data_IF_126778980883
#
_entry.id   IF_126778980883
#
_cell.length_a   1.000
_cell.length_b   1.000
_cell.length_c   1.000
_cell.angle_alpha   90.00
_cell.angle_beta   90.00
_cell.angle_gamma   90.00
#
_symmetry.space_group_name_H-M   'P 1'
#
loop_
_entity.id
_entity.type
_entity.pdbx_description
1 polymer ?
#
# COMPACT_ATOMS: atom_id res chain seq x y z
N UNK A 1 -31.30 12.15 25.29
CA UNK A 1 -31.22 10.33 24.58
C UNK A 1 -30.63 9.57 25.26
N UNK A 2 -31.27 8.69 25.66
CA UNK A 2 -30.88 7.05 26.46
C UNK A 2 -30.09 6.37 25.77
N UNK A 3 -28.27 6.75 26.17
CA UNK A 3 -27.64 5.72 25.66
C UNK A 3 -27.28 4.73 26.43
N UNK A 4 -27.02 3.45 25.68
CA UNK A 4 -25.99 2.06 26.41
C UNK A 4 -24.77 2.41 26.72
N UNK A 5 -24.57 1.79 28.20
CA UNK A 5 -23.60 1.96 29.05
C UNK A 5 -22.34 1.19 27.78
N UNK A 6 -21.17 1.99 27.96
CA UNK A 6 -19.92 1.76 26.97
C UNK A 6 -19.30 0.34 27.28
N UNK A 7 -19.15 -0.48 28.50
CA UNK A 7 -19.00 -1.85 28.75
C UNK A 7 -20.01 -2.46 28.07
N UNK A 8 -21.72 -2.52 28.08
CA UNK A 8 -22.18 -3.14 27.05
C UNK A 8 -22.22 -3.30 25.98
N UNK A 9 -21.94 -2.08 25.02
CA UNK A 9 -21.39 -2.08 23.39
C UNK A 9 -20.21 -2.67 23.35
N UNK A 10 -19.21 -2.53 23.78
CA UNK A 10 -17.82 -3.23 23.84
C UNK A 10 -17.69 -4.45 24.49
N UNK A 11 -19.06 -5.36 24.82
CA UNK A 11 -18.97 -6.88 25.43
C UNK A 11 -19.78 -7.39 24.25
N UNK A 12 -20.44 -6.62 23.69
CA UNK A 12 -21.65 -7.46 22.57
C UNK A 12 -20.60 -7.61 21.18
N UNK A 13 -20.17 -6.15 20.83
CA UNK A 13 -18.95 -5.64 19.78
C UNK A 13 -18.20 -7.52 19.93
N UNK A 14 -17.22 -7.44 21.08
CA UNK A 14 -16.73 -8.85 21.10
C UNK A 14 -17.22 -9.81 20.99
N UNK A 15 -18.46 -10.08 21.43
CA UNK A 15 -19.07 -11.48 21.84
C UNK A 15 -19.88 -11.89 20.09
N UNK A 16 -20.00 -10.85 19.51
CA UNK A 16 -20.83 -11.04 18.05
C UNK A 16 -19.98 -11.17 16.68
N UNK A 17 -18.85 -10.19 17.04
CA UNK A 17 -18.53 -9.54 15.54
C UNK A 17 -16.96 -10.88 15.19
N UNK A 18 -16.21 -11.33 15.75
CA UNK A 18 -15.31 -12.41 15.68
C UNK A 18 -16.32 -13.68 14.93
N UNK A 19 -17.66 -14.01 15.49
CA UNK A 19 -18.00 -14.93 15.01
C UNK A 19 -18.68 -14.93 13.58
N UNK A 20 -18.71 -13.19 12.84
CA UNK A 20 -19.12 -13.14 11.62
C UNK A 20 -17.67 -13.01 10.43
N UNK A 21 -16.85 -13.82 10.76
CA UNK A 21 -15.75 -14.19 9.34
C UNK A 21 -16.54 -15.19 8.15
N UNK A 22 -17.17 -15.63 8.33
CA UNK A 22 -17.74 -16.38 7.19
C UNK A 22 -18.91 -15.47 6.33
N UNK A 23 -19.47 -14.45 7.29
CA UNK A 23 -20.23 -13.70 6.30
C UNK A 23 -19.29 -12.88 5.58
N UNK A 24 -18.47 -12.02 6.30
CA UNK A 24 -17.57 -11.17 5.77
C UNK A 24 -17.04 -11.97 4.64
N UNK A 25 -16.66 -12.85 4.23
CA UNK A 25 -16.14 -13.59 3.40
C UNK A 25 -17.04 -13.97 2.51
N UNK A 26 -17.72 -14.68 2.54
CA UNK A 26 -18.92 -14.47 1.42
C UNK A 26 -19.23 -13.07 0.81
N UNK A 27 -19.34 -11.87 1.23
CA UNK A 27 -19.77 -10.64 0.69
C UNK A 27 -18.49 -10.33 0.14
N UNK A 28 -17.53 -10.31 0.62
CA UNK A 28 -16.29 -9.46 0.24
C UNK A 28 -15.74 -10.25 -0.78
N UNK A 29 -15.38 -11.73 -0.95
CA UNK A 29 -15.15 -12.17 -2.31
C UNK A 29 -15.35 -12.12 -3.50
N UNK A 30 -17.14 -11.43 -3.74
CA UNK A 30 -18.12 -11.31 -4.73
C UNK A 30 -17.88 -9.63 -5.10
N UNK A 31 -17.56 -8.84 -3.83
CA UNK A 31 -17.46 -7.41 -4.09
C UNK A 31 -16.98 -6.51 -5.42
N UNK A 32 -15.48 -7.33 -4.99
CA UNK A 32 -14.30 -7.02 -6.48
C UNK A 32 -14.97 -6.06 -7.66
N UNK A 33 -15.50 -6.80 -8.76
CA UNK A 33 -16.18 -5.94 -9.81
C UNK A 33 -17.05 -4.43 -8.94
N UNK A 34 -17.56 -4.36 -8.57
CA UNK A 34 -18.67 -3.11 -7.91
C UNK A 34 -17.33 -2.26 -7.00
N UNK A 35 -16.10 -3.05 -5.94
CA UNK A 35 -15.22 -2.27 -5.54
C UNK A 35 -14.48 -1.12 -6.42
N UNK A 36 -14.45 -2.69 -7.20
CA UNK A 36 -13.33 -1.02 -8.64
C UNK A 36 -13.98 0.11 -9.38
N UNK A 37 -15.16 -0.82 -9.98
CA UNK A 37 -16.36 0.60 -10.21
C UNK A 37 -16.22 1.93 -9.68
N UNK A 38 -16.84 2.00 -8.36
CA UNK A 38 -17.23 2.88 -7.02
C UNK A 38 -15.63 3.26 -6.52
N UNK A 39 -14.58 2.43 -6.29
CA UNK A 39 -13.21 3.37 -6.26
C UNK A 39 -13.13 4.36 -7.77
N UNK A 40 -13.02 3.80 -8.58
CA UNK A 40 -12.14 4.75 -10.32
C UNK A 40 -13.43 5.71 -9.83
N UNK A 41 -14.70 6.04 -9.87
CA UNK A 41 -15.72 6.55 -10.03
C UNK A 41 -15.69 7.68 -8.76
N UNK A 42 -14.70 7.42 -7.65
CA UNK A 42 -14.34 8.49 -6.43
C UNK A 42 -13.34 9.46 -6.68
N UNK A 43 -12.73 9.28 -7.70
CA UNK A 43 -11.38 9.57 -7.96
C UNK A 43 -11.56 11.23 -7.76
N UNK A 44 -12.41 12.33 -8.68
CA UNK A 44 -12.50 13.42 -8.05
C UNK A 44 -12.72 13.92 -6.75
N UNK A 45 -13.43 12.87 -5.82
CA UNK A 45 -13.98 12.83 -4.48
C UNK A 45 -12.27 13.03 -3.31
N UNK A 46 -11.95 12.13 -3.76
CA UNK A 46 -10.46 11.44 -3.56
C UNK A 46 -9.32 12.84 -3.31
N UNK A 47 -9.35 13.59 -4.96
CA UNK A 47 -8.98 14.58 -5.39
C UNK A 47 -9.02 16.13 -4.22
N UNK A 48 -10.52 16.25 -4.10
CA UNK A 48 -10.75 16.87 -2.87
C UNK A 48 -10.60 16.89 -2.04
N UNK A 49 -10.58 15.49 -1.34
CA UNK A 49 -10.71 15.21 0.00
C UNK A 49 -8.96 15.49 0.61
N UNK A 50 -8.02 15.10 -0.10
CA UNK A 50 -6.71 15.28 0.12
C UNK A 50 -5.96 16.77 -0.65
N UNK A 51 -7.06 17.63 -1.04
CA UNK A 51 -6.90 19.20 -1.61
C UNK A 51 -7.15 19.78 -0.56
N UNK A 52 -8.21 19.48 0.32
CA UNK A 52 -8.39 20.17 1.48
C UNK A 52 -7.45 21.07 2.68
N UNK A 53 -7.53 22.41 2.37
CA UNK A 53 -6.31 23.53 2.76
C UNK A 53 -6.23 22.69 4.51
N UNK A 54 -7.19 21.68 4.90
CA UNK A 54 -7.43 21.51 6.70
C UNK A 54 -6.87 20.19 6.59
N UNK A 55 -6.38 19.46 5.38
CA UNK A 55 -5.58 18.06 5.38
C UNK A 55 -4.32 17.33 6.07
N UNK A 56 -3.29 18.34 6.26
CA UNK A 56 -2.40 18.57 7.22
C UNK A 56 -2.92 18.40 8.62
N UNK A 57 -3.18 19.14 9.35
CA UNK A 57 -3.67 19.34 10.56
C UNK A 57 -4.99 18.36 10.79
N UNK A 58 -5.33 17.82 9.94
CA UNK A 58 -6.17 16.06 10.25
C UNK A 58 -5.30 14.82 10.33
N UNK A 59 -4.47 14.72 9.39
CA UNK A 59 -3.58 13.47 9.42
C UNK A 59 -2.84 13.92 10.86
N UNK A 60 -2.10 15.20 10.95
CA UNK A 60 -1.24 15.41 12.10
C UNK A 60 -2.19 14.85 13.06
N UNK A 61 -3.52 15.39 13.87
CA UNK A 61 -4.19 15.04 14.60
C UNK A 61 -4.59 13.79 14.42
N UNK A 62 -4.59 12.93 13.96
CA UNK A 62 -5.16 11.45 13.94
C UNK A 62 -3.69 11.05 14.87
N UNK A 63 -2.45 10.85 13.45
CA UNK A 63 -0.85 10.57 13.89
C UNK A 63 -1.13 10.93 15.42
N UNK A 64 -1.32 11.72 15.95
CA UNK A 64 -1.21 12.28 17.55
C UNK A 64 -1.74 11.56 18.42
N UNK A 65 -3.29 11.50 18.31
CA UNK A 65 -4.33 10.34 18.52
C UNK A 65 -4.08 9.38 18.64
N UNK A 66 -3.19 8.70 17.43
CA UNK A 66 -2.92 7.14 17.82
C UNK A 66 -2.05 6.80 18.86
N UNK A 67 -1.18 7.65 18.47
CA UNK A 67 -0.02 7.91 19.25
C UNK A 67 1.05 6.25 19.45
N UNK A 68 2.67 6.64 19.89
CA UNK A 68 3.22 5.36 19.47
C UNK A 68 2.78 4.09 20.14
N UNK A 69 2.42 3.75 21.27
CA UNK A 69 1.87 2.76 22.13
C UNK A 69 0.45 2.11 21.13
N UNK A 70 -0.38 2.65 20.73
CA UNK A 70 -1.11 2.02 19.84
C UNK A 70 -0.67 1.34 18.61
N UNK A 71 0.67 1.92 18.15
CA UNK A 71 1.38 1.94 16.73
C UNK A 71 1.70 -0.16 17.46
N UNK A 72 2.57 0.42 18.50
CA UNK A 72 3.65 -0.68 19.08
C UNK A 72 3.15 -1.86 19.38
N UNK A 73 1.41 -1.78 20.11
CA UNK A 73 0.72 -2.61 20.50
C UNK A 73 0.16 -3.43 19.17
N UNK A 74 -0.24 -2.74 18.04
CA UNK A 74 -0.73 -3.00 17.02
C UNK A 74 0.45 -4.09 15.92
N UNK A 75 1.19 -3.49 16.29
CA UNK A 75 2.50 -4.13 15.12
C UNK A 75 2.77 -5.67 16.46
N UNK A 76 2.94 -5.74 17.69
CA UNK A 76 3.20 -6.98 17.76
C UNK A 76 2.07 -7.69 18.30
N UNK A 77 0.62 -7.61 18.73
CA UNK A 77 -0.30 -8.06 18.61
C UNK A 77 -1.23 -8.80 17.33
N UNK A 78 -0.63 -8.00 15.82
CA UNK A 78 -1.57 -8.34 14.76
C UNK A 78 -0.16 -8.74 13.76
N UNK A 79 0.51 -7.78 13.83
CA UNK A 79 1.18 -7.58 12.95
C UNK A 79 2.41 -8.47 11.82
N UNK A 80 2.99 -8.92 13.39
CA UNK A 80 4.01 -9.94 13.47
C UNK A 80 3.52 -11.14 13.15
N UNK A 81 2.18 -11.60 13.38
CA UNK A 81 1.62 -12.98 12.91
C UNK A 81 1.21 -13.08 11.58
N UNK A 82 0.48 -11.82 10.75
CA UNK A 82 0.36 -11.65 9.42
C UNK A 82 1.20 -11.30 8.53
N UNK A 83 2.85 -11.24 8.91
CA UNK A 83 3.61 -10.42 7.68
C UNK A 83 4.11 -11.56 7.10
N UNK A 84 4.62 -12.91 8.13
CA UNK A 84 4.68 -14.26 6.86
C UNK A 84 3.47 -14.45 5.94
N UNK A 85 2.77 -14.66 6.30
CA UNK A 85 1.89 -15.36 5.81
C UNK A 85 1.55 -14.10 4.60
N UNK A 86 1.28 -13.26 4.65
CA UNK A 86 0.72 -11.82 3.96
C UNK A 86 2.34 -11.62 2.39
N UNK A 87 3.51 -11.88 3.02
CA UNK A 87 4.26 -12.01 2.22
C UNK A 87 4.17 -13.05 1.16
N UNK A 88 4.05 -14.23 1.36
CA UNK A 88 3.79 -15.50 1.17
C UNK A 88 2.57 -14.97 0.13
N UNK A 89 1.32 -14.65 0.44
CA UNK A 89 0.32 -14.01 -0.31
C UNK A 89 0.79 -13.17 -1.35
N UNK A 90 1.37 -12.54 -1.69
CA UNK A 90 1.82 -11.02 -2.29
C UNK A 90 2.98 -11.92 -3.55
N UNK A 91 3.55 -13.31 -2.87
CA UNK A 91 4.59 -13.40 -4.16
C UNK A 91 4.42 -13.76 -5.75
N UNK A 92 2.92 -13.92 -6.25
CA UNK A 92 2.49 -13.96 -7.22
C UNK A 92 2.43 -12.17 -7.78
N UNK A 93 1.92 -11.26 -7.17
CA UNK A 93 2.33 -9.60 -7.24
C UNK A 93 3.82 -9.03 -7.29
N UNK A 94 4.19 -9.88 -6.53
CA UNK A 94 5.58 -9.39 -6.51
C UNK A 94 6.21 -9.93 -8.21
N UNK A 95 6.15 -10.85 -8.51
CA UNK A 95 6.42 -11.59 -9.59
C UNK A 95 5.99 -10.54 -10.81
N UNK A 96 5.06 -9.90 -10.82
CA UNK A 96 4.04 -9.56 -11.71
C UNK A 96 4.98 -7.96 -11.68
N UNK A 97 5.02 -7.21 -10.90
CA UNK A 97 5.64 -6.09 -10.77
C UNK A 97 7.09 -6.07 -11.03
N UNK A 98 8.16 -7.00 -10.69
CA UNK A 98 9.69 -7.11 -11.02
C UNK A 98 9.86 -7.73 -12.38
N UNK A 99 9.26 -8.88 -12.69
CA UNK A 99 9.33 -9.37 -14.42
C UNK A 99 9.78 -7.90 -15.05
N UNK A 100 9.04 -6.56 -15.20
CA UNK A 100 9.45 -5.73 -16.59
C UNK A 100 10.14 -4.87 -16.17
N UNK A 101 10.90 -5.00 -14.88
CA UNK A 101 11.90 -4.43 -14.16
C UNK A 101 12.92 -4.98 -14.51
N UNK A 102 12.98 -5.99 -14.34
CA UNK A 102 14.35 -7.40 -14.63
C UNK A 102 14.38 -7.35 -16.15
N UNK A 103 13.76 -7.43 -17.10
CA UNK A 103 13.84 -7.21 -18.28
C UNK A 103 14.38 -6.21 -18.93
N UNK A 104 13.86 -5.17 -18.14
CA UNK A 104 14.43 -3.73 -18.75
C UNK A 104 16.40 -3.55 -18.24
N UNK A 105 16.64 -3.74 -16.94
CA UNK A 105 17.70 -4.09 -16.87
C UNK A 105 18.22 -5.29 -17.63
N UNK A 106 18.10 -6.10 -17.88
CA UNK A 106 18.85 -7.02 -19.01
C UNK A 106 18.70 -6.80 -20.25
N UNK A 107 18.23 -5.29 -20.80
CA UNK A 107 18.31 -4.95 -21.94
C UNK A 107 18.74 -4.09 -22.11
N UNK A 108 19.39 -3.12 -20.94
CA UNK A 108 19.82 -2.05 -20.77
C UNK A 108 21.49 -2.18 -21.04
N UNK A 109 21.61 -1.90 -22.09
CA UNK A 109 23.49 -1.02 -22.87
C UNK A 109 24.50 -0.82 -21.84
N UNK A 110 25.09 -1.06 -20.88
CA UNK A 110 25.89 0.29 -19.95
C UNK A 110 27.27 0.84 -21.15
N UNK A 111 27.60 1.75 -20.78
CA UNK A 111 29.02 1.73 -21.28
C UNK A 111 30.21 0.99 -20.21
N UNK A 112 31.20 1.30 -20.84
CA UNK A 112 32.20 0.12 -20.26
C UNK A 112 32.62 1.19 -18.97
N UNK A 113 33.14 0.36 -18.74
CA UNK A 113 33.66 0.65 -17.35
C UNK A 113 34.73 1.36 -17.10
N UNK A 114 35.34 2.79 -16.51
CA UNK A 114 36.43 3.62 -16.34
C UNK A 114 37.15 3.52 -15.62
N UNK A 115 38.08 3.59 -15.01
CA UNK A 115 38.92 3.94 -13.98
C UNK A 115 38.69 4.15 -12.75
N UNK A 116 38.32 3.36 -11.37
CA UNK A 116 37.81 3.71 -10.16
C UNK A 116 37.94 5.26 -9.73
N UNK A 117 37.08 5.91 -9.51
CA UNK A 117 36.61 7.82 -9.34
C UNK A 117 36.68 8.39 -10.82
N UNK A 118 36.52 7.38 -11.70
CA UNK A 118 35.98 8.58 -13.17
C UNK A 118 34.57 9.04 -13.16
N UNK A 119 34.14 9.98 -13.14
CA UNK A 119 33.23 10.67 -13.50
C UNK A 119 32.14 10.17 -14.27
N UNK A 120 33.27 9.69 -15.98
CA UNK A 120 32.36 8.39 -16.43
C UNK A 120 31.62 7.12 -15.86
N UNK A 121 31.86 6.80 -14.62
CA UNK A 121 31.19 5.56 -14.34
C UNK A 121 29.61 5.74 -13.78
N UNK A 122 29.68 7.40 -13.26
CA UNK A 122 28.12 7.72 -12.99
C UNK A 122 27.19 8.08 -14.32
N UNK A 123 27.74 7.90 -15.76
CA UNK A 123 26.52 7.34 -16.61
C UNK A 123 26.09 6.20 -16.79
N UNK A 124 26.73 5.21 -16.02
CA UNK A 124 26.06 4.22 -15.97
C UNK A 124 25.33 3.55 -14.87
N UNK A 125 25.01 4.75 -13.84
CA UNK A 125 24.04 4.54 -13.16
C UNK A 125 22.85 5.67 -13.35
N UNK A 126 23.53 6.37 -14.27
CA UNK A 126 22.11 7.44 -14.69
C UNK A 126 21.23 6.41 -15.84
N UNK A 127 21.99 5.77 -16.66
CA UNK A 127 21.53 4.76 -17.16
C UNK A 127 20.64 3.80 -17.04
N UNK A 128 20.98 3.43 -16.48
CA UNK A 128 20.20 2.74 -15.19
C UNK A 128 18.61 2.82 -14.75
N UNK A 129 18.72 4.24 -13.77
CA UNK A 129 17.89 5.04 -12.82
C UNK A 129 16.89 5.68 -14.61
N UNK A 130 17.72 6.23 -15.43
CA UNK A 130 16.44 6.46 -16.59
C UNK A 130 15.83 5.24 -16.89
N UNK A 131 16.64 4.11 -17.19
CA UNK A 131 15.97 3.18 -18.03
C UNK A 131 14.84 2.53 -17.25
N UNK A 132 14.90 2.33 -15.83
CA UNK A 132 14.03 2.12 -15.21
C UNK A 132 12.78 3.14 -14.63
N UNK A 133 13.16 4.41 -14.13
CA UNK A 133 12.00 5.54 -14.43
C UNK A 133 11.19 5.77 -15.66
N UNK A 134 11.74 5.73 -17.13
CA UNK A 134 10.79 5.19 -18.11
C UNK A 134 9.69 4.09 -18.15
N UNK A 135 10.38 3.37 -17.43
CA UNK A 135 9.81 1.63 -17.42
C UNK A 135 8.65 1.94 -16.33
N UNK A 136 8.95 2.43 -15.63
CA UNK A 136 7.64 2.77 -14.56
C UNK A 136 6.76 3.88 -14.67
N UNK A 137 6.93 4.85 -15.88
CA UNK A 137 5.85 5.91 -15.88
C UNK A 137 5.16 5.56 -17.24
N UNK A 138 5.94 4.05 -18.13
CA UNK A 138 4.98 3.49 -18.90
C UNK A 138 4.39 2.66 -17.97
N UNK A 139 4.46 1.99 -17.71
CA UNK A 139 3.34 1.12 -16.59
C UNK A 139 2.53 1.59 -16.10
N UNK A 140 2.80 2.71 -15.66
CA UNK A 140 1.29 3.32 -14.41
C UNK A 140 0.35 4.20 -16.01
N UNK A 141 1.17 4.57 -17.08
CA UNK A 141 0.03 4.95 -18.18
C UNK A 141 -0.74 4.07 -18.48
N UNK A 142 -0.49 3.02 -18.64
CA UNK A 142 -1.34 2.18 -19.36
C UNK A 142 -1.90 1.08 -18.16
N UNK A 143 -1.67 1.22 -17.21
CA UNK A 143 -3.10 0.85 -16.14
C UNK A 143 -3.77 1.48 -15.23
#
# INVERSE_FOLDING_TARGET
>A
MKTKALADVVKKFGDVTPGRSAYYEQAASVAGPEWAANTAAAAPTYKAAVGDPTIDKRYAGGVKKAGADKFNRKVKDVGVARFGPGVTASLPDYQNGMAPMLETLSATNLPARAPRGSDSNLERVRTIAKALHTKRLAIKAAG
#
